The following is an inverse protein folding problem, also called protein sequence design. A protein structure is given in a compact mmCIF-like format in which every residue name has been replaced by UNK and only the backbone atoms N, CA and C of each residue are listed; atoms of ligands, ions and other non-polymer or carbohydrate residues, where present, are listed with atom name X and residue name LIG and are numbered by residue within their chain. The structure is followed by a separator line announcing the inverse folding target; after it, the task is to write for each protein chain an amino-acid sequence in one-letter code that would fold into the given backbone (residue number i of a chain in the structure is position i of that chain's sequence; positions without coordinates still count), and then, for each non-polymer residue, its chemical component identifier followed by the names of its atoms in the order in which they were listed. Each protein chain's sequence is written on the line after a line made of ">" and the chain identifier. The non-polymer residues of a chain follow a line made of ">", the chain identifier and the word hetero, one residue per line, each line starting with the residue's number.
data_IF_857606923203
#
_entry.id   IF_857606923203
#
_cell.length_a   1.000
_cell.length_b   1.000
_cell.length_c   1.000
_cell.angle_alpha   90.00
_cell.angle_beta   90.00
_cell.angle_gamma   90.00
#
_symmetry.space_group_name_H-M   'P 1'
#
loop_
_entity.id
_entity.type
_entity.pdbx_description
1 polymer ?
#
# COMPACT_ATOMS: atom_id res chain seq x y z
N UNK A 1 45.44 -1.01 58.77
CA UNK A 1 45.89 -1.53 57.51
C UNK A 1 44.39 -2.18 57.35
N UNK A 2 44.20 -3.29 57.60
CA UNK A 2 43.25 -4.62 57.53
C UNK A 2 41.50 -4.04 57.36
N UNK A 3 41.19 -2.71 58.78
CA UNK A 3 40.15 -2.42 58.89
C UNK A 3 39.60 -1.60 57.50
N UNK A 4 40.54 -0.44 57.56
CA UNK A 4 39.81 0.21 56.15
C UNK A 4 39.75 -0.95 54.45
N UNK A 5 40.55 -1.69 54.43
CA UNK A 5 40.37 -2.33 53.01
C UNK A 5 39.27 -2.90 53.42
N UNK A 6 38.69 -3.31 54.45
CA UNK A 6 37.12 -4.50 54.37
C UNK A 6 36.24 -2.92 54.21
N UNK A 7 36.40 -1.84 54.54
CA UNK A 7 35.08 -1.03 54.43
C UNK A 7 35.33 -0.20 52.89
N UNK A 8 36.13 -0.60 52.00
CA UNK A 8 36.30 -0.22 51.36
C UNK A 8 35.95 -1.03 50.29
N UNK A 9 35.67 -2.62 50.42
CA UNK A 9 35.13 -3.69 49.57
C UNK A 9 33.57 -3.51 49.93
N UNK A 10 33.35 -3.05 50.98
CA UNK A 10 31.54 -3.04 51.13
C UNK A 10 30.88 -2.12 50.26
N UNK A 11 32.18 -0.97 50.58
CA UNK A 11 31.12 0.33 49.80
C UNK A 11 31.17 0.29 47.78
N UNK A 12 32.19 -0.79 47.57
CA UNK A 12 31.86 -0.95 46.31
C UNK A 12 31.46 -1.88 45.91
N UNK A 13 30.80 -3.32 46.48
CA UNK A 13 29.66 -4.17 46.83
C UNK A 13 28.25 -3.33 46.24
N UNK A 14 28.20 -2.46 47.50
CA UNK A 14 26.88 -1.57 47.98
C UNK A 14 26.65 -0.42 46.39
N UNK A 15 27.67 -0.11 46.17
CA UNK A 15 27.64 0.53 44.44
C UNK A 15 27.26 -0.22 43.44
N UNK A 16 27.61 -1.59 43.42
CA UNK A 16 27.33 -2.63 42.24
C UNK A 16 26.21 -2.88 42.39
N UNK A 17 25.70 -3.12 43.61
CA UNK A 17 24.09 -3.57 43.74
C UNK A 17 23.30 -2.17 43.65
N UNK A 18 23.40 -1.04 43.52
CA UNK A 18 23.08 0.44 43.53
C UNK A 18 22.93 0.27 41.72
N UNK A 19 23.99 -0.16 41.08
CA UNK A 19 23.71 0.02 39.66
C UNK A 19 23.33 -1.01 38.97
N UNK A 20 23.53 -2.10 39.44
CA UNK A 20 22.49 -3.31 39.05
C UNK A 20 21.19 -2.98 39.16
N UNK A 21 20.35 -2.46 40.07
CA UNK A 21 19.06 -2.28 40.23
C UNK A 21 18.65 -1.06 39.18
N UNK A 22 19.13 -0.05 39.13
CA UNK A 22 19.21 1.41 38.61
C UNK A 22 18.98 0.56 36.64
N UNK A 23 20.16 -0.21 36.26
CA UNK A 23 19.81 -1.06 35.49
C UNK A 23 19.10 -1.71 34.92
N UNK A 24 18.54 -2.34 35.85
CA UNK A 24 17.12 -3.16 35.99
C UNK A 24 16.03 -2.34 35.87
N UNK A 25 16.02 -1.24 36.35
CA UNK A 25 14.47 -0.01 36.26
C UNK A 25 14.95 0.32 34.93
N UNK A 26 16.00 0.90 34.45
CA UNK A 26 15.64 1.55 32.90
C UNK A 26 15.97 0.25 31.72
N UNK A 27 16.00 -1.00 32.09
CA UNK A 27 15.06 -1.86 31.26
C UNK A 27 13.87 -2.33 31.42
N UNK A 28 13.04 -2.25 32.69
CA UNK A 28 11.93 -2.24 32.65
C UNK A 28 10.47 -1.16 32.44
N UNK A 29 11.82 -0.26 32.25
CA UNK A 29 10.81 1.11 31.65
C UNK A 29 11.09 1.24 29.97
N UNK A 30 12.24 0.66 29.25
CA UNK A 30 12.14 0.47 28.30
C UNK A 30 11.02 -0.59 27.66
N UNK A 31 11.34 -1.77 28.45
CA UNK A 31 10.60 -2.65 27.96
C UNK A 31 8.76 -2.04 28.27
N UNK A 32 8.30 -1.43 29.32
CA UNK A 32 7.40 -0.48 28.85
C UNK A 32 6.82 0.05 28.37
N UNK A 33 7.32 1.07 27.71
CA UNK A 33 7.38 2.39 26.50
C UNK A 33 7.27 1.16 25.12
N UNK A 34 8.16 -0.19 24.79
CA UNK A 34 7.86 -0.50 24.08
C UNK A 34 6.79 -1.29 23.49
N UNK A 35 6.18 -2.23 24.66
CA UNK A 35 4.63 -2.60 24.64
C UNK A 35 3.32 -1.34 24.69
N UNK A 36 3.58 -0.49 25.32
CA UNK A 36 3.04 0.55 24.88
C UNK A 36 2.66 1.36 23.92
N UNK A 37 4.19 1.45 22.96
CA UNK A 37 4.42 1.95 21.63
C UNK A 37 3.81 0.03 20.69
N UNK A 38 3.59 -0.95 20.55
CA UNK A 38 3.04 -2.04 20.51
C UNK A 38 1.71 -1.52 20.28
N UNK A 39 1.17 -1.66 21.57
CA UNK A 39 -0.84 -1.40 21.24
C UNK A 39 -1.26 -0.58 20.79
N UNK A 40 -0.34 0.69 20.89
CA UNK A 40 -0.66 1.83 19.88
C UNK A 40 -1.06 1.88 18.66
N UNK A 41 0.23 0.91 17.91
CA UNK A 41 0.39 0.94 16.78
C UNK A 41 -0.89 -0.56 16.65
N UNK A 42 -1.47 -1.28 17.10
CA UNK A 42 -2.38 -2.39 17.44
C UNK A 42 -3.65 -1.56 17.02
N UNK A 43 -4.10 -0.70 18.03
CA UNK A 43 -5.09 0.25 17.82
C UNK A 43 -5.37 0.56 16.52
N UNK A 44 -4.03 1.79 16.67
CA UNK A 44 -3.90 2.37 14.62
C UNK A 44 -4.36 1.35 13.53
N UNK A 45 -3.70 0.30 13.52
CA UNK A 45 -3.98 -0.60 12.59
C UNK A 45 -5.53 -1.39 12.27
N UNK A 46 -5.85 -1.81 14.07
CA UNK A 46 -7.55 -1.91 13.92
C UNK A 46 -8.61 -1.18 13.39
N UNK A 47 -8.27 0.54 14.13
CA UNK A 47 -8.91 1.81 13.70
C UNK A 47 -8.89 1.84 11.86
N UNK A 48 -7.56 1.48 11.03
CA UNK A 48 -7.90 1.43 9.94
C UNK A 48 -8.41 0.51 9.11
N UNK A 49 -8.20 -0.81 9.39
CA UNK A 49 -8.91 -2.00 9.11
C UNK A 49 -10.71 -1.70 9.32
N UNK A 50 -11.42 -1.15 10.58
CA UNK A 50 -12.57 -0.86 10.62
C UNK A 50 -13.35 0.18 9.93
N UNK A 51 -12.08 1.13 9.43
CA UNK A 51 -12.40 2.14 8.40
C UNK A 51 -12.45 1.47 6.68
N UNK A 52 -11.90 0.76 6.57
CA UNK A 52 -11.70 0.00 5.52
C UNK A 52 -12.77 -0.73 4.91
N UNK A 53 -13.40 -1.75 6.54
CA UNK A 53 -14.65 -2.15 6.20
C UNK A 53 -15.83 -1.20 6.22
N UNK A 54 -15.96 -0.21 6.96
CA UNK A 54 -17.07 0.47 6.66
C UNK A 54 -16.90 1.08 5.49
N UNK A 55 -15.40 1.45 4.60
CA UNK A 55 -15.91 2.15 3.26
C UNK A 55 -16.47 1.15 2.33
N UNK A 56 -16.30 -0.34 2.31
CA UNK A 56 -16.66 -1.74 1.99
C UNK A 56 -17.60 -1.70 2.21
N UNK A 57 -18.61 -1.42 3.61
CA UNK A 57 -19.99 -1.76 3.36
C UNK A 57 -20.65 -0.35 2.54
N UNK A 58 -20.10 0.64 2.34
CA UNK A 58 -20.99 2.22 1.73
C UNK A 58 -21.10 1.37 0.07
N UNK A 59 -19.66 1.21 -0.35
CA UNK A 59 -18.99 0.71 -1.29
C UNK A 59 -20.07 -0.97 -2.01
N UNK A 60 -20.43 -1.50 -1.28
CA UNK A 60 -22.08 -2.23 -1.54
C UNK A 60 -23.18 -1.83 -2.04
N UNK A 61 -23.64 -0.13 -1.73
CA UNK A 61 -24.53 0.03 -2.55
C UNK A 61 -24.22 0.06 -4.17
N UNK A 62 -25.11 -0.33 -4.81
CA UNK A 62 -24.71 -0.70 -6.49
C UNK A 62 -24.53 1.03 -6.91
N UNK A 63 -23.10 1.01 -7.49
CA UNK A 63 -23.66 2.78 -8.21
C UNK A 63 -24.00 2.32 -9.76
N UNK A 64 -24.79 2.68 -10.42
CA UNK A 64 -25.24 2.22 -11.81
C UNK A 64 -24.74 2.42 -12.78
N UNK A 65 -23.04 3.86 -12.45
CA UNK A 65 -22.29 4.13 -13.25
C UNK A 65 -21.14 3.01 -13.50
N UNK A 66 -21.29 1.76 -12.04
CA UNK A 66 -20.57 0.94 -12.26
C UNK A 66 -20.64 -0.34 -13.35
N UNK A 67 -21.95 -0.17 -13.55
CA UNK A 67 -22.28 -1.61 -14.51
C UNK A 67 -22.32 -1.01 -16.16
N UNK A 68 -21.95 0.09 -16.70
CA UNK A 68 -21.75 0.69 -17.63
C UNK A 68 -21.16 1.62 -18.18
N UNK A 69 -20.03 2.11 -17.22
CA UNK A 69 -19.16 3.42 -17.79
C UNK A 69 -18.05 2.48 -18.52
N UNK A 70 -17.75 3.51 -19.80
CA UNK A 70 -16.47 3.00 -20.42
C UNK A 70 -16.79 2.77 -21.88
N UNK A 71 -15.93 2.21 -22.39
CA UNK A 71 -14.02 2.42 -22.40
C UNK A 71 -14.10 3.96 -22.53
N UNK A 72 -13.16 4.49 -21.73
CA UNK A 72 -12.50 5.56 -21.83
C UNK A 72 -10.99 5.08 -22.26
N UNK A 73 -10.57 6.48 -23.03
CA UNK A 73 -9.00 6.34 -23.47
C UNK A 73 -7.89 6.17 -22.04
N UNK A 74 -6.52 5.94 -22.84
CA UNK A 74 -5.80 5.86 -21.74
C UNK A 74 -5.45 7.72 -21.56
N UNK A 75 -5.40 7.28 -19.88
CA UNK A 75 -4.91 9.12 -18.86
C UNK A 75 -6.29 9.87 -18.67
N UNK A 76 -5.97 11.23 -19.32
CA UNK A 76 -7.51 11.73 -19.10
C UNK A 76 -8.65 10.82 -19.37
N UNK A 77 -10.03 11.07 -18.08
CA UNK A 77 -11.00 10.69 -18.66
C UNK A 77 -12.38 12.17 -18.03
N UNK A 78 -13.44 11.38 -18.61
CA UNK A 78 -14.60 12.18 -17.57
C UNK A 78 -14.86 13.85 -17.75
N UNK A 79 -13.73 14.43 -17.94
CA UNK A 79 -13.43 15.84 -18.00
C UNK A 79 -12.45 16.47 -16.82
N UNK A 80 -11.72 15.03 -15.69
CA UNK A 80 -11.42 15.62 -14.97
C UNK A 80 -10.04 15.64 -14.95
N UNK A 81 -9.59 16.09 -14.18
CA UNK A 81 -8.16 16.95 -13.59
C UNK A 81 -7.15 15.33 -13.08
N UNK A 82 -6.13 15.02 -13.42
CA UNK A 82 -5.45 14.00 -12.42
C UNK A 82 -5.91 14.18 -10.98
N UNK A 83 -5.76 13.23 -10.49
CA UNK A 83 -6.02 13.30 -8.96
C UNK A 83 -7.27 14.13 -8.27
N UNK A 84 -8.34 14.80 -9.13
CA UNK A 84 -9.64 15.68 -9.04
C UNK A 84 -10.60 15.19 -9.72
N UNK A 85 -11.09 13.59 -9.39
CA UNK A 85 -11.74 13.03 -9.43
C UNK A 85 -12.75 12.92 -8.06
N UNK A 86 -14.06 12.92 -8.34
CA UNK A 86 -14.89 13.08 -7.67
C UNK A 86 -14.86 11.58 -6.87
N UNK A 87 -15.35 10.83 -5.95
CA UNK A 87 -15.65 9.14 -6.00
C UNK A 87 -16.86 8.91 -6.07
N UNK A 88 -17.60 10.25 -6.14
CA UNK A 88 -19.19 9.46 -6.62
C UNK A 88 -18.90 9.37 -8.13
N UNK A 89 -17.84 9.64 -9.30
CA UNK A 89 -17.57 8.92 -10.16
C UNK A 89 -16.59 7.76 -10.74
N UNK A 90 -16.16 7.57 -9.70
CA UNK A 90 -15.29 6.41 -9.69
C UNK A 90 -16.30 4.91 -8.64
N UNK A 91 -15.58 3.79 -9.05
CA UNK A 91 -15.99 3.03 -8.27
C UNK A 91 -15.00 1.50 -7.66
N UNK A 92 -15.90 1.33 -6.75
CA UNK A 92 -15.06 0.33 -5.51
C UNK A 92 -14.61 -1.19 -6.61
N UNK A 93 -13.30 -1.87 -5.72
CA UNK A 93 -12.60 -2.74 -6.27
C UNK A 93 -12.74 -3.74 -5.17
N UNK A 94 -12.74 -5.09 -5.38
CA UNK A 94 -12.69 -5.96 -4.65
C UNK A 94 -11.30 -5.83 -4.03
N UNK A 95 -10.96 -5.88 -2.35
CA UNK A 95 -9.55 -5.80 -1.90
C UNK A 95 -9.90 -4.53 -1.92
N UNK A 96 -10.27 -3.42 -1.79
CA UNK A 96 -10.38 -2.01 -1.43
C UNK A 96 -10.22 -0.93 -2.42
N UNK A 97 -10.75 0.30 -1.99
CA UNK A 97 -10.21 1.25 -2.86
C UNK A 97 -11.06 1.41 -4.14
N UNK A 98 -10.79 2.70 -5.51
CA UNK A 98 -11.53 3.50 -5.97
C UNK A 98 -10.77 3.01 -7.15
N UNK A 99 -11.19 2.62 -8.46
CA UNK A 99 -10.44 2.97 -10.12
C UNK A 99 -11.93 3.53 -11.03
N UNK A 100 -11.54 4.37 -11.89
CA UNK A 100 -12.81 4.36 -12.81
C UNK A 100 -13.34 3.11 -13.11
N UNK A 101 -14.26 3.21 -14.10
CA UNK A 101 -15.49 2.43 -13.96
C UNK A 101 -15.53 1.37 -14.99
N UNK A 102 -14.43 1.15 -15.98
CA UNK A 102 -14.35 -0.08 -16.65
C UNK A 102 -13.06 -0.64 -15.92
N UNK A 103 -11.91 -0.07 -15.50
CA UNK A 103 -10.80 -0.21 -14.55
C UNK A 103 -11.34 -1.37 -13.81
N UNK A 104 -12.32 -0.88 -12.81
CA UNK A 104 -13.33 -1.45 -11.60
C UNK A 104 -13.71 -2.98 -12.10
N UNK A 105 -14.45 -3.04 -13.31
CA UNK A 105 -15.05 -3.99 -13.72
C UNK A 105 -14.18 -4.99 -14.42
N UNK A 106 -13.41 -4.73 -14.95
CA UNK A 106 -12.04 -5.43 -15.57
C UNK A 106 -10.71 -6.28 -14.08
N UNK A 107 -10.81 -5.00 -13.21
CA UNK A 107 -10.26 -5.87 -11.98
C UNK A 107 -10.90 -6.44 -11.16
N UNK A 108 -11.98 -6.08 -10.51
CA UNK A 108 -12.91 -7.10 -10.15
C UNK A 108 -13.11 -8.83 -10.90
N UNK A 109 -12.82 -8.48 -12.08
CA UNK A 109 -12.99 -10.03 -13.04
C UNK A 109 -11.60 -10.53 -12.90
N UNK A 110 -10.63 -9.66 -13.11
CA UNK A 110 -9.56 -10.54 -12.87
C UNK A 110 -8.80 -10.81 -11.42
N UNK A 111 -9.58 -10.35 -10.10
CA UNK A 111 -9.09 -10.51 -9.07
C UNK A 111 -10.03 -12.10 -8.42
N UNK A 112 -11.27 -11.97 -9.10
CA UNK A 112 -12.13 -13.49 -8.72
C UNK A 112 -11.18 -14.86 -9.96
N UNK A 113 -10.76 -14.12 -11.27
CA UNK A 113 -9.70 -15.20 -12.01
C UNK A 113 -8.73 -15.67 -10.66
N UNK A 114 -8.08 -14.40 -10.59
CA UNK A 114 -6.61 -14.91 -9.17
C UNK A 114 -6.93 -15.63 -8.00
N UNK A 115 -8.34 -15.50 -7.94
CA UNK A 115 -8.99 -16.23 -6.57
C UNK A 115 -9.28 -17.29 -6.76
N UNK A 116 -9.71 -18.40 -8.18
CA UNK A 116 -9.90 -19.51 -8.58
C UNK A 116 -7.79 -20.19 -8.87
N UNK A 117 -7.25 -19.37 -8.72
CA UNK A 117 -5.86 -19.64 -8.55
C UNK A 117 -5.09 -20.29 -7.34
N UNK A 118 -5.46 -18.78 -6.54
CA UNK A 118 -4.53 -18.91 -4.78
C UNK A 118 -5.56 -18.90 -3.83
N UNK A 119 -6.51 -19.19 -4.05
CA UNK A 119 -7.72 -19.59 -2.91
C UNK A 119 -8.14 -17.60 -2.42
N UNK A 120 -7.31 -16.30 -2.58
CA UNK A 120 -7.49 -15.25 -2.14
C UNK A 120 -7.51 -14.52 -3.17
N UNK A 121 -8.36 -13.05 -2.82
CA UNK A 121 -8.71 -12.11 -3.45
C UNK A 121 -6.72 -11.54 -3.84
N UNK A 122 -6.93 -10.68 -4.67
CA UNK A 122 -5.70 -9.60 -4.90
C UNK A 122 -5.40 -8.68 -3.98
N UNK A 123 -4.72 -7.92 -3.06
CA UNK A 123 -4.43 -7.15 -2.32
C UNK A 123 -3.85 -5.93 -2.47
N UNK A 124 -4.21 -4.99 -2.47
CA UNK A 124 -4.59 -3.99 -3.01
C UNK A 124 -4.13 -3.00 -1.70
N UNK A 125 -2.64 -2.27 -2.16
CA UNK A 125 -1.90 -1.69 -1.07
C UNK A 125 -2.40 -0.09 -1.30
N UNK A 126 -2.73 0.18 -2.93
CA UNK A 126 -3.13 1.58 -3.74
C UNK A 126 -3.63 1.32 -4.61
N UNK A 127 -4.60 2.66 -5.08
CA UNK A 127 -5.60 2.70 -6.06
C UNK A 127 -5.68 3.87 -6.81
N UNK A 128 -6.89 4.52 -6.73
CA UNK A 128 -7.21 6.03 -7.13
C UNK A 128 -5.99 6.80 -5.77
N UNK A 129 -5.48 7.80 -6.21
CA UNK A 129 -4.65 8.84 -5.21
C UNK A 129 -5.21 10.15 -5.86
N UNK A 130 -5.91 11.05 -4.59
CA UNK A 130 -6.26 11.97 -4.68
C UNK A 130 -4.83 13.07 -5.10
N UNK A 131 -4.92 14.05 -5.51
CA UNK A 131 -3.79 15.08 -5.97
C UNK A 131 -3.00 15.33 -4.99
N UNK A 132 -3.55 15.82 -3.59
CA UNK A 132 -3.32 16.11 -2.12
C UNK A 132 -2.81 15.03 -1.75
N UNK A 133 -3.05 13.61 -1.85
CA UNK A 133 -2.32 12.41 -1.18
C UNK A 133 -0.92 12.45 -2.35
N UNK A 134 -1.42 12.67 -3.80
CA UNK A 134 0.14 12.66 -4.53
C UNK A 134 1.26 14.01 -4.22
N UNK A 135 0.69 14.72 -3.94
CA UNK A 135 1.54 16.25 -3.78
C UNK A 135 2.85 15.98 -1.91
N UNK A 136 1.40 15.02 -1.23
CA UNK A 136 2.06 14.65 0.14
C UNK A 136 3.64 13.53 -0.07
N UNK A 137 3.18 12.66 -1.14
CA UNK A 137 4.00 11.54 -1.32
C UNK A 137 5.08 12.16 -2.12
N UNK A 138 5.03 12.61 -2.97
CA UNK A 138 5.93 13.48 -3.74
C UNK A 138 6.61 14.84 -2.95
N UNK A 139 6.55 14.87 -1.48
CA UNK A 139 7.02 15.80 -0.77
C UNK A 139 8.53 14.88 0.09
N UNK A 140 7.85 13.66 0.41
CA UNK A 140 8.19 12.94 1.18
C UNK A 140 8.84 11.63 0.49
N UNK A 141 8.73 11.25 -0.30
CA UNK A 141 9.01 10.62 -1.19
C UNK A 141 9.64 10.67 -3.06
N UNK A 142 10.19 11.94 -3.20
CA UNK A 142 10.39 12.30 -4.54
C UNK A 142 10.87 11.42 -5.39
N UNK A 143 11.58 10.55 -5.12
CA UNK A 143 12.20 9.35 -5.97
C UNK A 143 11.43 7.72 -6.21
N UNK A 144 10.34 7.95 -5.23
CA UNK A 144 9.47 7.25 -5.68
C UNK A 144 7.91 7.41 -5.95
N UNK A 145 7.58 8.79 -6.67
CA UNK A 145 6.74 9.34 -6.73
C UNK A 145 6.45 10.44 -7.93
N UNK A 146 5.90 9.88 -8.71
CA UNK A 146 5.57 10.72 -10.12
C UNK A 146 5.24 11.88 -9.44
N UNK A 147 5.55 13.48 -10.30
CA UNK A 147 5.17 14.67 -10.66
C UNK A 147 3.54 14.57 -9.92
N UNK A 148 2.81 15.05 -9.28
CA UNK A 148 2.02 15.74 -8.70
C UNK A 148 0.88 15.75 -10.09
N UNK A 149 -0.18 15.13 -10.35
CA UNK A 149 -1.01 15.27 -12.21
C UNK A 149 -0.73 14.49 -13.04
N UNK A 150 0.64 13.65 -12.86
CA UNK A 150 0.87 12.57 -13.64
C UNK A 150 0.72 11.67 -13.47
N UNK A 151 0.40 10.78 -12.21
CA UNK A 151 0.56 9.31 -11.85
C UNK A 151 -0.77 9.05 -12.62
N UNK A 152 -0.76 7.70 -13.14
CA UNK A 152 -1.54 6.94 -13.54
C UNK A 152 -2.95 6.55 -12.31
N UNK A 153 -2.04 6.49 -10.83
CA UNK A 153 -3.52 6.55 -9.94
C UNK A 153 -4.11 7.58 -9.74
N UNK A 154 -3.67 8.90 -10.33
CA UNK A 154 -4.75 10.16 -10.00
C UNK A 154 -5.65 10.00 -11.21
N UNK A 155 -5.40 8.85 -12.31
CA UNK A 155 -6.86 9.03 -13.16
C UNK A 155 -7.46 7.96 -12.67
N UNK A 156 -7.40 6.91 -11.63
CA UNK A 156 -7.86 5.83 -11.35
C UNK A 156 -8.00 4.44 -12.38
N UNK A 157 -6.57 4.59 -12.65
CA UNK A 157 -6.50 3.86 -14.06
C UNK A 157 -4.84 2.61 -13.28
N UNK A 158 -4.48 2.81 -11.99
CA UNK A 158 -3.35 1.82 -11.42
C UNK A 158 -3.43 1.58 -10.18
N UNK A 159 -2.89 0.60 -9.98
CA UNK A 159 -3.07 -0.01 -8.44
C UNK A 159 -1.33 -0.75 -8.58
N UNK A 160 -1.11 -0.75 -6.94
CA UNK A 160 -0.53 -1.50 -6.47
C UNK A 160 -0.65 -2.61 -5.59
N UNK A 161 0.07 -4.00 -5.98
CA UNK A 161 -0.63 -5.05 -5.30
C UNK A 161 0.31 -5.21 -4.37
N UNK A 162 -0.19 -6.24 -3.59
CA UNK A 162 0.82 -6.65 -2.37
C UNK A 162 0.42 -8.27 -2.47
N UNK A 163 0.50 -9.18 -1.01
CA UNK A 163 0.24 -10.32 -0.98
C UNK A 163 0.80 -11.41 -1.68
N UNK A 164 2.29 -10.99 -1.81
CA UNK A 164 2.68 -11.87 -3.10
C UNK A 164 3.94 -11.50 -4.27
N UNK A 165 2.37 -10.68 -4.66
CA UNK A 165 2.40 -9.64 -6.15
C UNK A 165 3.44 -9.08 -6.29
N UNK A 166 4.27 -8.01 -5.31
CA UNK A 166 4.88 -6.83 -4.82
C UNK A 166 6.47 -7.98 -4.98
N UNK A 167 6.34 -9.03 -4.70
CA UNK A 167 7.78 -10.13 -4.54
C UNK A 167 8.00 -10.48 -6.09
N UNK A 168 8.63 -10.03 -7.20
CA UNK A 168 9.51 -9.75 -8.28
C UNK A 168 9.71 -11.42 -8.66
N UNK A 169 9.02 -12.09 -9.18
CA UNK A 169 9.07 -13.65 -9.76
C UNK A 169 8.39 -14.54 -8.83
N UNK A 170 7.55 -14.02 -7.62
CA UNK A 170 6.62 -14.86 -7.34
C UNK A 170 5.80 -15.75 -8.16
N UNK A 171 5.11 -17.23 -7.45
CA UNK A 171 3.98 -17.57 -8.16
C UNK A 171 2.49 -16.71 -8.57
N UNK A 172 2.29 -15.35 -7.83
CA UNK A 172 1.61 -14.60 -7.55
C UNK A 172 1.79 -13.48 -8.60
N UNK A 173 3.00 -13.04 -9.13
CA UNK A 173 3.78 -11.83 -9.87
C UNK A 173 4.07 -12.66 -11.31
N UNK A 174 3.80 -14.00 -11.29
CA UNK A 174 4.10 -14.79 -12.72
C UNK A 174 3.01 -14.82 -13.08
N UNK A 175 1.93 -14.98 -12.35
CA UNK A 175 0.14 -15.28 -12.65
C UNK A 175 -0.41 -13.94 -13.33
N UNK A 176 0.00 -12.56 -12.71
CA UNK A 176 0.10 -11.30 -12.82
C UNK A 176 0.04 -11.24 -15.01
N UNK A 177 1.48 -11.26 -14.53
CA UNK A 177 2.27 -11.38 -15.67
C UNK A 177 1.74 -12.44 -16.95
N UNK A 178 0.93 -13.49 -16.59
CA UNK A 178 0.60 -14.75 -17.62
C UNK A 178 -1.01 -13.70 -17.96
N UNK A 179 -1.98 -13.12 -16.87
CA UNK A 179 -3.47 -13.19 -16.93
C UNK A 179 -3.70 -11.86 -16.87
N UNK A 180 -2.97 -11.03 -16.18
CA UNK A 180 -3.23 -9.34 -16.21
C UNK A 180 -3.96 -9.14 -17.39
N UNK A 181 -3.29 -9.11 -19.09
CA UNK A 181 -3.42 -9.04 -20.12
C UNK A 181 -5.04 -8.97 -20.41
N UNK A 182 -5.15 -9.95 -20.36
CA UNK A 182 -6.80 -10.98 -20.54
C UNK A 182 -7.83 -10.09 -19.80
N UNK A 183 -7.59 -9.31 -19.16
CA UNK A 183 -8.58 -8.32 -18.49
C UNK A 183 -7.92 -6.92 -18.49
N UNK A 184 -6.92 -6.34 -19.58
CA UNK A 184 -6.54 -4.97 -19.62
C UNK A 184 -5.94 -4.29 -18.76
N UNK A 185 -5.53 -4.99 -17.94
CA UNK A 185 -4.09 -4.62 -16.99
C UNK A 185 -3.06 -5.36 -17.68
N UNK A 186 -1.86 -4.18 -17.17
CA UNK A 186 -0.40 -4.49 -17.99
C UNK A 186 0.24 -4.35 -16.60
N UNK A 187 1.54 -4.84 -16.41
CA UNK A 187 2.71 -4.35 -15.91
C UNK A 187 3.67 -3.91 -16.92
N UNK A 188 3.74 -2.34 -16.82
CA UNK A 188 4.33 -1.38 -17.39
C UNK A 188 5.73 -1.35 -17.80
N UNK A 189 6.86 -1.67 -18.74
CA UNK A 189 7.63 -1.67 -19.14
C UNK A 189 8.89 -0.86 -18.37
N UNK A 190 8.29 0.13 -18.13
CA UNK A 190 8.80 1.05 -17.16
C UNK A 190 9.28 0.49 -15.55
N UNK A 191 8.34 0.01 -15.11
CA UNK A 191 8.23 -0.83 -13.69
C UNK A 191 9.06 -1.74 -13.64
N UNK A 192 9.62 -2.59 -14.75
CA UNK A 192 11.25 -3.31 -14.37
C UNK A 192 12.42 -2.67 -14.38
N UNK A 193 12.46 -1.22 -14.59
CA UNK A 193 13.85 -0.37 -14.82
C UNK A 193 14.04 0.45 -13.53
N UNK A 194 13.92 1.50 -13.65
CA UNK A 194 14.06 2.40 -12.46
C UNK A 194 12.80 3.42 -12.62
N UNK A 195 12.32 3.76 -12.00
CA UNK A 195 12.09 2.93 -10.30
C UNK A 195 11.56 0.95 -10.48
N UNK A 196 12.29 1.07 -9.55
CA UNK A 196 11.78 -1.21 -10.04
C UNK A 196 10.51 -1.00 -9.07
N UNK A 197 8.96 -1.33 -9.82
CA UNK A 197 7.84 -1.27 -9.38
C UNK A 197 7.44 -2.64 -9.35
N UNK A 198 7.69 -4.03 -9.28
CA UNK A 198 6.85 -4.79 -9.55
C UNK A 198 5.58 -4.88 -8.88
N UNK A 199 5.25 -4.30 -7.86
CA UNK A 199 3.95 -3.94 -7.25
C UNK A 199 2.94 -3.20 -8.46
N UNK A 200 2.83 -2.50 -9.25
CA UNK A 200 2.53 -1.67 -10.34
C UNK A 200 1.89 -1.90 -11.53
N UNK A 201 1.05 -2.19 -11.52
CA UNK A 201 -0.20 -2.22 -12.60
C UNK A 201 -0.79 -1.70 -13.15
N UNK A 202 -1.14 -1.03 -14.49
CA UNK A 202 -2.11 -0.18 -15.32
C UNK A 202 -2.93 -0.48 -16.16
N UNK A 203 -3.69 -0.18 -15.98
CA UNK A 203 -5.17 -0.33 -16.91
C UNK A 203 -5.03 0.23 -18.11
N UNK A 204 -5.20 -0.25 -19.14
CA UNK A 204 -5.33 0.48 -20.65
C UNK A 204 -3.82 0.26 -21.07
N UNK A 205 -3.58 0.12 -22.29
CA UNK A 205 -2.52 0.04 -22.95
C UNK A 205 -1.68 1.57 -22.47
N UNK A 206 -1.49 2.08 -21.26
CA UNK A 206 -0.24 2.78 -21.37
C UNK A 206 1.05 2.83 -20.63
N UNK A 207 2.24 2.38 -22.09
CA UNK A 207 3.30 2.63 -22.25
C UNK A 207 3.73 2.24 -23.55
N UNK A 208 3.86 3.34 -24.51
CA UNK A 208 4.40 3.17 -25.24
C UNK A 208 5.03 1.63 -26.32
N UNK A 209 4.78 1.00 -26.89
CA UNK A 209 5.61 0.72 -28.01
C UNK A 209 5.69 1.93 -28.96
N UNK A 210 6.81 2.18 -29.57
CA UNK A 210 7.12 3.21 -30.66
C UNK A 210 6.25 2.05 -31.86
N UNK A 211 5.67 3.06 -32.79
CA UNK A 211 5.03 2.48 -34.16
C UNK A 211 6.14 1.78 -34.76
N UNK A 212 5.05 0.44 -35.15
CA UNK A 212 5.53 -0.05 -36.07
C UNK A 212 4.60 0.58 -36.99
N UNK A 213 5.36 1.40 -38.01
CA UNK A 213 5.60 1.67 -39.69
C UNK A 213 6.71 2.03 -40.32
#
# INVERSE_FOLDING_TARGET
>A
MRVAATRAAAKLEAAEKAYAAEQARIAAARAAAARAAREKAAREAAARAAARAAAARTAAVPNPSCDVGGPYPPGPWGGYSNGLIPLSALCPIIGGGYLRPDAAVAFNRMTQAYRQAFGSYLCVNSSYRPYADQVRLFRTEPSLAAVPGTSNHGWAQAVDLGCGVQNYGSPQFRWMVAHAGAYGWVHPAWANQSPFEPWHWEFGYISGGAGSS
#
